data_IF_878292559754
#
_entry.id   IF_878292559754
#
_cell.length_a   1.000
_cell.length_b   1.000
_cell.length_c   1.000
_cell.angle_alpha   90.00
_cell.angle_beta   90.00
_cell.angle_gamma   90.00
#
_symmetry.space_group_name_H-M   'P 1'
#
loop_
_entity.id
_entity.type
_entity.pdbx_description
1 polymer ?
#
# COMPACT_ATOMS: atom_id res chain seq x y z
N UNK A 1 -26.63 -8.57 22.61
CA UNK A 1 -26.83 -10.01 22.16
C UNK A 1 -26.82 -10.37 20.92
N UNK A 2 -24.97 -10.71 20.82
CA UNK A 2 -24.81 -11.78 19.57
C UNK A 2 -23.49 -12.26 20.34
N UNK A 3 -23.37 -13.73 20.75
CA UNK A 3 -22.44 -14.62 21.50
C UNK A 3 -21.20 -14.49 20.55
N UNK A 4 -20.36 -14.67 20.85
CA UNK A 4 -18.97 -15.20 20.05
C UNK A 4 -18.53 -16.20 20.47
N UNK A 5 -18.28 -17.39 19.97
CA UNK A 5 -17.94 -19.07 20.17
C UNK A 5 -16.29 -18.78 20.04
N UNK A 6 -15.88 -19.45 20.96
CA UNK A 6 -14.75 -19.83 21.13
C UNK A 6 -14.33 -20.81 21.19
N UNK A 7 -13.83 -21.41 20.24
CA UNK A 7 -12.71 -23.25 19.99
C UNK A 7 -11.51 -22.74 19.89
N UNK A 8 -11.21 -23.98 20.83
CA UNK A 8 -9.79 -24.15 21.05
C UNK A 8 -9.41 -25.63 20.85
N UNK A 9 -8.54 -25.83 19.83
CA UNK A 9 -7.98 -26.70 19.72
C UNK A 9 -6.24 -27.02 19.50
N UNK A 10 -5.54 -27.43 20.63
CA UNK A 10 -4.97 -28.74 20.53
C UNK A 10 -3.67 -29.45 19.97
N UNK A 11 -2.96 -28.77 19.83
CA UNK A 11 -1.87 -29.90 19.24
C UNK A 11 -1.55 -31.12 20.11
N UNK A 12 -1.21 -31.84 19.28
CA UNK A 12 -0.64 -33.53 19.32
C UNK A 12 0.37 -33.59 18.86
N UNK A 13 1.39 -34.22 19.51
CA UNK A 13 2.42 -34.63 18.60
C UNK A 13 2.49 -35.85 17.65
N UNK A 14 3.52 -35.64 16.90
CA UNK A 14 4.49 -37.12 16.26
C UNK A 14 5.63 -37.08 16.31
N UNK A 15 6.31 -37.62 16.83
CA UNK A 15 7.31 -38.43 16.53
C UNK A 15 7.06 -40.20 16.24
N UNK A 16 7.79 -40.53 15.39
CA UNK A 16 8.94 -41.78 15.14
C UNK A 16 9.64 -42.07 14.14
N UNK A 17 10.74 -42.36 15.14
CA UNK A 17 11.75 -43.29 13.76
C UNK A 17 11.25 -44.78 13.24
N UNK A 18 12.13 -44.90 12.34
CA UNK A 18 12.66 -46.39 12.15
C UNK A 18 12.71 -47.20 10.94
N UNK A 19 13.54 -46.91 10.65
CA UNK A 19 14.30 -48.88 10.35
C UNK A 19 14.09 -49.18 8.74
N UNK A 20 15.11 -49.13 7.75
CA UNK A 20 15.38 -49.66 6.66
C UNK A 20 15.89 -51.37 7.42
N UNK A 21 15.74 -52.58 7.16
CA UNK A 21 16.26 -53.38 6.56
C UNK A 21 16.48 -54.00 5.02
N UNK A 22 17.64 -53.53 3.95
CA UNK A 22 18.51 -54.59 3.82
C UNK A 22 18.40 -56.09 3.40
N UNK A 23 18.26 -56.52 2.10
CA UNK A 23 18.57 -57.91 1.67
C UNK A 23 18.92 -57.46 0.13
N UNK A 24 20.44 -57.41 -0.16
CA UNK A 24 20.99 -58.80 -0.59
C UNK A 24 20.94 -59.37 -2.68
N UNK A 25 21.94 -58.73 -3.32
CA UNK A 25 22.17 -59.64 -4.13
C UNK A 25 22.03 -61.07 -5.24
N UNK A 26 21.73 -60.86 -5.97
CA UNK A 26 22.40 -62.19 -6.92
C UNK A 26 22.72 -61.65 -8.45
N UNK A 27 23.42 -62.29 -8.85
CA UNK A 27 24.01 -61.81 -10.12
C UNK A 27 23.71 -63.40 -10.83
N UNK A 28 24.52 -62.79 -12.43
CA UNK A 28 24.75 -63.98 -13.31
C UNK A 28 23.58 -64.76 -14.55
N UNK A 29 23.62 -63.63 -15.87
CA UNK A 29 24.60 -64.86 -16.54
C UNK A 29 23.61 -65.61 -17.56
N UNK A 30 23.80 -65.60 -18.79
CA UNK A 30 23.72 -66.82 -19.66
C UNK A 30 22.49 -66.73 -20.85
N UNK A 31 23.05 -66.35 -22.03
CA UNK A 31 22.49 -66.84 -23.18
C UNK A 31 21.58 -67.88 -23.46
N UNK A 32 20.37 -67.76 -23.93
CA UNK A 32 20.19 -68.71 -25.43
C UNK A 32 19.06 -67.90 -26.34
N UNK A 33 18.82 -67.31 -27.17
CA UNK A 33 18.83 -68.38 -28.59
C UNK A 33 17.87 -68.91 -28.89
N UNK A 34 16.43 -68.39 -29.48
CA UNK A 34 15.42 -69.01 -29.97
C UNK A 34 14.55 -67.78 -30.77
N UNK A 35 14.51 -67.90 -31.71
CA UNK A 35 13.64 -67.11 -32.95
C UNK A 35 12.56 -67.78 -33.39
N UNK A 36 11.21 -67.68 -33.04
CA UNK A 36 10.15 -68.03 -33.14
C UNK A 36 9.24 -67.06 -33.62
N UNK A 37 9.51 -67.41 -35.27
CA UNK A 37 7.95 -66.93 -36.76
C UNK A 37 6.97 -66.56 -35.43
N UNK A 38 6.57 -65.30 -35.57
CA UNK A 38 5.39 -65.29 -34.71
C UNK A 38 4.46 -64.66 -36.36
N UNK A 39 3.84 -65.78 -36.08
CA UNK A 39 2.44 -65.53 -37.16
C UNK A 39 1.30 -64.16 -36.55
N UNK A 40 1.30 -63.33 -37.97
CA UNK A 40 0.37 -62.30 -38.03
C UNK A 40 -1.03 -63.15 -37.23
N UNK A 41 -1.16 -62.48 -35.88
CA UNK A 41 -2.42 -62.67 -35.35
C UNK A 41 -3.08 -60.78 -35.18
N UNK A 42 -3.58 -60.46 -36.30
CA UNK A 42 -5.08 -59.41 -36.17
C UNK A 42 -4.96 -58.93 -34.73
N UNK A 43 -4.25 -58.15 -33.91
CA UNK A 43 -4.74 -58.14 -32.78
C UNK A 43 -5.63 -57.02 -32.89
N UNK A 44 -6.86 -56.92 -32.23
CA UNK A 44 -8.43 -56.39 -32.63
C UNK A 44 -8.20 -54.91 -31.50
N UNK A 45 -6.60 -54.69 -31.04
CA UNK A 45 -6.57 -53.98 -29.69
C UNK A 45 -6.74 -52.62 -30.90
N UNK A 46 -6.33 -52.48 -33.00
CA UNK A 46 -6.19 -51.50 -33.33
C UNK A 46 -7.70 -51.21 -33.77
N UNK A 47 -8.58 -52.00 -33.74
CA UNK A 47 -9.85 -51.50 -34.29
C UNK A 47 -10.86 -50.88 -33.07
N UNK A 48 -10.58 -51.05 -32.14
CA UNK A 48 -11.19 -50.74 -30.76
C UNK A 48 -10.63 -49.07 -30.49
N UNK A 49 -8.75 -48.89 -30.64
CA UNK A 49 -9.12 -47.01 -30.14
C UNK A 49 -9.21 -46.52 -31.58
N UNK A 50 -9.47 -47.30 -32.71
CA UNK A 50 -9.88 -46.51 -34.12
C UNK A 50 -11.31 -45.82 -34.23
N UNK A 51 -12.19 -46.70 -33.06
CA UNK A 51 -13.68 -46.73 -32.92
C UNK A 51 -13.49 -45.47 -31.35
N UNK A 52 -12.77 -45.56 -30.74
CA UNK A 52 -13.11 -44.54 -29.56
C UNK A 52 -12.53 -43.26 -30.00
N UNK A 53 -11.60 -42.93 -30.67
CA UNK A 53 -11.06 -41.90 -31.58
C UNK A 53 -12.22 -41.23 -32.67
N UNK A 54 -12.66 -41.98 -32.93
CA UNK A 54 -13.87 -41.24 -33.77
C UNK A 54 -15.05 -40.62 -33.33
N UNK A 55 -15.44 -41.62 -32.40
CA UNK A 55 -16.59 -41.03 -31.16
C UNK A 55 -16.39 -39.53 -30.66
N UNK A 56 -15.00 -39.86 -29.81
CA UNK A 56 -14.47 -38.26 -29.53
C UNK A 56 -14.53 -37.16 -30.48
N UNK A 57 -13.89 -37.25 -31.25
CA UNK A 57 -14.22 -36.56 -32.76
C UNK A 57 -15.63 -36.12 -33.05
N UNK A 58 -16.28 -37.18 -32.90
CA UNK A 58 -18.31 -36.91 -33.15
C UNK A 58 -18.16 -35.58 -31.88
N UNK A 59 -17.77 -36.04 -30.88
CA UNK A 59 -18.28 -35.24 -29.62
C UNK A 59 -17.65 -33.75 -29.84
N UNK A 60 -16.32 -33.97 -29.97
CA UNK A 60 -16.06 -32.79 -30.13
C UNK A 60 -16.21 -31.97 -31.41
N UNK A 61 -17.34 -32.52 -32.46
CA UNK A 61 -17.32 -31.92 -33.62
C UNK A 61 -15.98 -31.42 -34.31
N UNK A 62 -14.95 -32.52 -34.56
CA UNK A 62 -13.90 -31.74 -35.42
C UNK A 62 -13.56 -33.07 -36.05
N UNK A 63 -13.03 -32.42 -37.55
CA UNK A 63 -13.06 -33.43 -38.61
C UNK A 63 -11.75 -34.53 -38.42
N UNK A 64 -12.50 -35.76 -37.94
CA UNK A 64 -11.33 -36.91 -37.68
C UNK A 64 -10.13 -37.00 -38.19
N UNK A 65 -10.19 -36.13 -40.07
CA UNK A 65 -9.14 -36.45 -40.85
C UNK A 65 -8.00 -35.82 -41.02
N UNK A 66 -7.58 -35.40 -39.45
CA UNK A 66 -6.20 -34.95 -39.21
C UNK A 66 -5.57 -35.21 -38.13
N UNK A 67 -6.37 -35.82 -36.82
CA UNK A 67 -5.08 -36.36 -36.06
C UNK A 67 -5.97 -37.95 -35.69
N UNK A 68 -5.24 -39.25 -35.45
CA UNK A 68 -5.72 -40.31 -34.61
C UNK A 68 -5.91 -40.42 -33.54
N UNK A 69 -5.06 -39.23 -32.77
CA UNK A 69 -5.05 -39.41 -31.21
C UNK A 69 -5.86 -38.81 -30.32
N UNK A 70 -6.23 -39.14 -29.47
CA UNK A 70 -7.64 -38.54 -28.91
C UNK A 70 -7.03 -37.21 -27.82
N UNK A 71 -5.90 -37.44 -27.59
CA UNK A 71 -5.62 -35.89 -26.45
C UNK A 71 -5.03 -34.98 -27.80
N UNK A 72 -4.54 -35.20 -28.94
CA UNK A 72 -4.43 -33.83 -30.19
C UNK A 72 -5.65 -33.37 -30.36
N UNK A 73 -6.71 -34.43 -30.27
CA UNK A 73 -8.08 -33.95 -30.40
C UNK A 73 -8.96 -32.94 -29.23
N UNK A 74 -8.56 -33.47 -28.35
CA UNK A 74 -9.26 -32.28 -26.89
C UNK A 74 -8.04 -30.66 -27.10
N UNK A 75 -6.79 -31.39 -27.55
CA UNK A 75 -5.78 -29.73 -27.48
C UNK A 75 -6.18 -28.91 -28.69
N UNK A 76 -6.25 -29.31 -29.95
CA UNK A 76 -7.06 -28.52 -30.98
C UNK A 76 -8.35 -27.92 -30.47
N UNK A 77 -9.27 -28.73 -30.13
CA UNK A 77 -10.46 -28.26 -29.27
C UNK A 77 -10.54 -27.34 -28.52
N UNK A 78 -9.78 -27.59 -27.55
CA UNK A 78 -9.46 -25.98 -26.56
C UNK A 78 -8.97 -25.16 -27.26
N UNK A 79 -7.62 -25.04 -27.85
CA UNK A 79 -7.32 -24.02 -28.45
C UNK A 79 -8.05 -23.24 -29.46
N UNK A 80 -9.41 -23.88 -30.25
CA UNK A 80 -10.53 -23.31 -31.15
C UNK A 80 -11.61 -22.60 -30.11
N UNK A 81 -11.54 -23.06 -28.69
CA UNK A 81 -12.68 -22.79 -28.34
C UNK A 81 -12.61 -21.94 -27.03
N UNK A 82 -10.65 -21.70 -26.71
CA UNK A 82 -10.57 -20.50 -25.65
C UNK A 82 -10.75 -19.34 -26.25
N UNK A 83 -10.96 -18.36 -25.55
CA UNK A 83 -11.53 -16.99 -25.51
C UNK A 83 -10.21 -16.35 -26.27
N UNK A 84 -10.72 -15.63 -27.30
CA UNK A 84 -9.22 -14.62 -27.79
C UNK A 84 -8.71 -13.52 -27.15
N UNK A 85 -7.09 -13.22 -27.23
CA UNK A 85 -6.67 -12.31 -26.59
C UNK A 85 -7.76 -11.15 -26.61
N UNK A 86 -8.00 -10.07 -25.15
CA UNK A 86 -8.94 -9.04 -25.47
C UNK A 86 -8.47 -8.03 -26.64
N UNK A 87 -9.26 -7.44 -27.03
CA UNK A 87 -8.46 -5.69 -27.95
C UNK A 87 -8.10 -4.67 -26.69
N UNK A 88 -7.17 -4.05 -27.36
CA UNK A 88 -6.47 -3.06 -26.96
C UNK A 88 -7.46 -2.34 -25.92
N UNK A 89 -9.01 -1.87 -26.32
CA UNK A 89 -9.48 -1.41 -26.06
C UNK A 89 -10.79 -1.98 -25.07
N UNK A 90 -10.54 -3.48 -24.87
CA UNK A 90 -11.54 -3.97 -24.18
C UNK A 90 -11.37 -4.17 -22.86
N UNK A 91 -12.07 -4.17 -21.54
CA UNK A 91 -12.00 -4.00 -20.51
C UNK A 91 -10.96 -5.72 -20.02
N UNK A 92 -10.37 -5.40 -18.85
CA UNK A 92 -9.49 -7.12 -18.62
C UNK A 92 -10.59 -8.05 -17.64
N UNK A 93 -11.13 -6.74 -16.65
CA UNK A 93 -11.93 -8.06 -15.98
C UNK A 93 -13.03 -8.22 -16.72
N UNK A 94 -13.52 -8.21 -17.83
CA UNK A 94 -15.13 -8.24 -18.60
C UNK A 94 -14.15 -9.85 -19.40
N UNK A 95 -13.18 -9.13 -19.63
CA UNK A 95 -12.74 -10.53 -21.21
C UNK A 95 -12.22 -11.59 -20.14
N UNK A 96 -11.41 -11.55 -18.60
CA UNK A 96 -11.29 -12.81 -17.42
C UNK A 96 -12.71 -13.41 -17.12
N UNK A 97 -13.82 -12.60 -17.00
CA UNK A 97 -15.25 -13.49 -16.57
C UNK A 97 -15.59 -14.02 -18.03
N UNK A 98 -15.23 -13.66 -19.13
CA UNK A 98 -15.14 -14.44 -20.18
C UNK A 98 -14.64 -15.97 -20.35
N UNK A 99 -13.44 -15.88 -20.11
CA UNK A 99 -12.44 -16.51 -20.16
C UNK A 99 -13.16 -17.91 -18.74
N UNK A 100 -13.26 -17.01 -17.82
CA UNK A 100 -13.95 -18.21 -16.92
C UNK A 100 -15.37 -18.69 -17.26
N UNK A 101 -16.21 -18.35 -17.93
CA UNK A 101 -17.89 -18.68 -18.14
C UNK A 101 -17.20 -19.70 -19.54
N UNK A 102 -16.20 -19.26 -20.10
CA UNK A 102 -15.83 -20.58 -21.24
C UNK A 102 -15.51 -21.28 -20.32
N UNK A 103 -14.09 -21.27 -20.15
CA UNK A 103 -13.88 -22.45 -19.18
C UNK A 103 -14.88 -23.88 -18.78
N UNK A 104 -15.30 -23.03 -17.19
CA UNK A 104 -16.52 -23.65 -16.85
C UNK A 104 -17.57 -24.33 -17.75
N UNK A 105 -18.16 -23.39 -18.35
CA UNK A 105 -18.89 -24.14 -19.91
C UNK A 105 -18.84 -25.28 -20.25
N UNK A 106 -17.16 -25.36 -20.79
CA UNK A 106 -17.19 -26.85 -21.37
C UNK A 106 -16.06 -27.27 -20.36
N UNK A 107 -15.87 -27.38 -19.09
CA UNK A 107 -15.76 -28.40 -18.38
C UNK A 107 -17.08 -29.11 -18.14
N UNK A 108 -18.20 -28.22 -18.08
CA UNK A 108 -19.56 -28.80 -17.31
C UNK A 108 -20.22 -29.39 -18.70
N UNK A 109 -19.81 -29.19 -19.93
CA UNK A 109 -20.37 -29.83 -21.26
C UNK A 109 -19.95 -31.24 -21.46
N UNK A 110 -18.74 -30.76 -21.51
CA UNK A 110 -17.77 -32.05 -21.98
C UNK A 110 -17.47 -33.49 -20.78
N UNK A 111 -17.39 -32.57 -19.56
CA UNK A 111 -16.67 -33.45 -18.25
C UNK A 111 -17.31 -35.12 -17.93
N UNK A 112 -18.80 -35.40 -17.99
CA UNK A 112 -19.32 -36.53 -18.26
C UNK A 112 -19.36 -37.17 -19.43
N UNK A 113 -19.20 -36.83 -20.12
CA UNK A 113 -18.69 -37.25 -22.07
C UNK A 113 -17.54 -37.92 -21.78
N UNK A 114 -16.29 -37.12 -21.40
CA UNK A 114 -15.23 -37.79 -21.42
C UNK A 114 -14.71 -37.91 -20.07
N UNK A 115 -15.23 -38.16 -19.25
CA UNK A 115 -15.49 -38.82 -17.73
C UNK A 115 -15.55 -40.95 -17.89
N UNK A 116 -16.64 -41.26 -18.92
CA UNK A 116 -16.17 -42.32 -19.41
C UNK A 116 -15.36 -43.10 -19.94
N UNK A 117 -14.49 -41.62 -20.69
CA UNK A 117 -13.89 -42.56 -21.27
C UNK A 117 -12.28 -42.29 -20.76
N UNK A 118 -12.15 -42.01 -19.34
CA UNK A 118 -10.68 -41.46 -19.00
C UNK A 118 -10.11 -40.10 -19.33
N UNK A 119 -10.59 -39.26 -19.77
CA UNK A 119 -10.14 -38.33 -20.51
C UNK A 119 -10.57 -37.25 -19.66
N UNK A 120 -11.18 -37.28 -18.86
CA UNK A 120 -11.38 -35.79 -17.99
C UNK A 120 -9.85 -35.18 -17.85
N UNK A 121 -9.09 -35.89 -17.02
CA UNK A 121 -7.85 -34.82 -16.43
C UNK A 121 -7.21 -34.18 -17.14
N UNK A 122 -7.40 -34.75 -18.62
CA UNK A 122 -6.53 -34.36 -20.11
C UNK A 122 -7.21 -33.22 -20.13
N UNK A 123 -9.01 -33.61 -20.38
CA UNK A 123 -9.36 -32.17 -20.68
C UNK A 123 -8.84 -30.69 -19.35
N UNK A 124 -8.59 -31.23 -18.66
CA UNK A 124 -8.79 -30.14 -17.36
C UNK A 124 -7.13 -29.78 -17.22
N UNK A 125 -6.00 -30.38 -18.11
CA UNK A 125 -4.99 -30.59 -18.29
C UNK A 125 -4.45 -29.16 -19.14
N UNK A 126 -5.42 -29.54 -20.65
CA UNK A 126 -5.42 -28.89 -21.42
C UNK A 126 -6.21 -27.24 -21.12
N UNK A 127 -6.82 -27.39 -20.35
CA UNK A 127 -7.57 -25.76 -20.10
C UNK A 127 -6.94 -24.98 -19.39
N UNK A 128 -6.27 -25.86 -18.04
CA UNK A 128 -5.09 -25.27 -17.13
C UNK A 128 -4.40 -24.24 -18.12
N UNK A 129 -3.55 -25.34 -18.47
CA UNK A 129 -1.68 -24.98 -19.59
C UNK A 129 -2.43 -23.74 -20.54
N UNK A 130 -3.39 -23.95 -20.53
CA UNK A 130 -4.22 -23.10 -22.30
C UNK A 130 -4.75 -21.55 -21.28
N UNK A 131 -5.05 -21.69 -20.58
CA UNK A 131 -5.39 -20.49 -19.53
C UNK A 131 -4.02 -20.07 -18.92
N UNK A 132 -3.53 -20.86 -18.41
CA UNK A 132 -1.71 -20.03 -18.04
C UNK A 132 -1.35 -19.17 -18.83
N UNK A 133 -0.91 -20.36 -19.99
CA UNK A 133 -0.29 -19.50 -21.44
C UNK A 133 -0.94 -18.13 -21.36
N UNK A 134 -2.60 -18.08 -21.50
CA UNK A 134 -3.08 -16.36 -21.82
C UNK A 134 -2.84 -16.03 -20.96
N UNK A 135 -2.74 -16.42 -19.53
CA UNK A 135 -2.80 -15.51 -18.66
C UNK A 135 -1.07 -14.90 -18.44
N UNK A 136 -0.10 -15.43 -19.03
CA UNK A 136 1.53 -15.23 -19.29
C UNK A 136 1.02 -13.97 -20.56
N UNK A 137 0.78 -13.79 -21.85
CA UNK A 137 0.72 -13.67 -22.44
C UNK A 137 0.17 -12.05 -21.86
N UNK A 138 -1.53 -12.22 -21.15
CA UNK A 138 -1.83 -11.08 -20.88
C UNK A 138 -0.68 -10.00 -19.71
N UNK A 139 0.02 -10.77 -18.91
CA UNK A 139 0.72 -10.42 -17.66
C UNK A 139 2.12 -9.95 -18.57
N UNK A 140 2.54 -9.76 -19.45
CA UNK A 140 3.63 -9.78 -20.30
C UNK A 140 3.05 -8.51 -20.93
N UNK A 141 1.93 -8.12 -21.09
CA UNK A 141 1.62 -7.19 -22.06
C UNK A 141 0.67 -5.87 -21.03
N UNK A 142 0.61 -6.49 -19.61
CA UNK A 142 0.21 -5.80 -18.99
C UNK A 142 1.53 -4.58 -18.05
N UNK A 143 1.26 -3.31 -19.05
CA UNK A 143 1.73 -1.59 -18.61
C UNK A 143 1.60 -0.84 -17.33
N UNK A 144 0.24 -1.68 -17.02
CA UNK A 144 -0.32 -0.90 -15.65
C UNK A 144 -0.48 -1.66 -14.34
N UNK A 145 -0.12 -1.18 -13.46
CA UNK A 145 -0.59 -1.70 -11.94
C UNK A 145 -1.99 -2.48 -11.86
N UNK A 146 -2.72 -1.47 -12.28
CA UNK A 146 -3.79 -2.13 -12.42
C UNK A 146 -4.19 -3.40 -12.96
N UNK A 147 -4.01 -3.55 -13.97
CA UNK A 147 -3.94 -4.83 -14.72
C UNK A 147 -3.24 -5.63 -13.99
N UNK A 148 -2.12 -5.81 -13.59
CA UNK A 148 -1.43 -6.30 -12.74
C UNK A 148 -2.10 -6.61 -11.84
N UNK A 149 -2.70 -6.07 -10.47
CA UNK A 149 -3.40 -6.44 -9.72
C UNK A 149 -4.89 -7.77 -10.38
N UNK A 150 -5.58 -7.02 -11.04
CA UNK A 150 -6.43 -7.56 -11.79
C UNK A 150 -6.18 -9.00 -12.52
N UNK A 151 -5.22 -9.64 -12.69
CA UNK A 151 -4.70 -10.57 -12.70
C UNK A 151 -4.54 -11.53 -11.81
N UNK A 152 -3.49 -11.05 -10.95
CA UNK A 152 -3.51 -11.73 -9.97
C UNK A 152 -4.44 -11.54 -8.64
N UNK A 153 -5.42 -11.24 -8.29
CA UNK A 153 -6.74 -11.22 -7.82
C UNK A 153 -7.40 -12.45 -8.50
N UNK A 154 -7.73 -12.28 -10.10
CA UNK A 154 -8.39 -13.47 -10.46
C UNK A 154 -7.43 -14.77 -10.33
N UNK A 155 -6.13 -14.95 -10.51
CA UNK A 155 -5.47 -16.24 -10.49
C UNK A 155 -5.77 -16.54 -9.26
N UNK A 156 -5.68 -16.04 -7.75
CA UNK A 156 -5.66 -16.27 -6.19
C UNK A 156 -6.81 -16.30 -5.95
N UNK A 157 -8.13 -15.64 -6.25
CA UNK A 157 -9.33 -15.95 -5.85
C UNK A 157 -10.24 -16.06 -6.13
N UNK A 158 -9.94 -16.44 -7.48
CA UNK A 158 -11.06 -16.70 -8.41
C UNK A 158 -10.84 -18.15 -9.22
N UNK A 159 -9.79 -18.15 -9.73
CA UNK A 159 -9.37 -19.62 -10.47
C UNK A 159 -9.21 -20.72 -9.52
N UNK A 160 -9.38 -20.89 -8.73
CA UNK A 160 -9.48 -22.34 -7.61
C UNK A 160 -11.03 -22.30 -6.85
N UNK A 161 -11.55 -20.89 -7.06
CA UNK A 161 -12.77 -20.64 -6.10
C UNK A 161 -13.90 -21.73 -6.76
N UNK A 162 -14.77 -21.53 -6.13
CA UNK A 162 -16.47 -21.76 -6.32
C UNK A 162 -16.52 -21.64 -7.85
N UNK A 163 -16.37 -20.34 -8.11
CA UNK A 163 -16.94 -19.37 -9.69
C UNK A 163 -16.01 -20.28 -10.58
N UNK A 164 -15.11 -20.86 -10.35
CA UNK A 164 -14.56 -22.01 -11.14
C UNK A 164 -14.26 -23.45 -11.52
N UNK A 165 -13.41 -23.37 -10.60
CA UNK A 165 -12.45 -25.19 -10.21
C UNK A 165 -13.02 -25.54 -9.51
N UNK A 166 -13.33 -24.72 -8.07
CA UNK A 166 -14.09 -25.29 -7.12
C UNK A 166 -15.58 -25.34 -6.98
N UNK A 167 -16.02 -25.34 -8.69
CA UNK A 167 -17.67 -24.91 -8.31
C UNK A 167 -18.38 -26.52 -8.09
N UNK A 168 -19.20 -26.28 -7.51
CA UNK A 168 -20.46 -27.47 -6.99
C UNK A 168 -20.90 -28.43 -8.11
N UNK A 169 -21.09 -28.30 -9.21
CA UNK A 169 -21.37 -28.62 -9.73
C UNK A 169 -20.01 -29.73 -10.81
N UNK A 170 -18.74 -29.43 -10.26
CA UNK A 170 -17.61 -30.22 -10.78
C UNK A 170 -16.67 -31.14 -9.65
N UNK A 171 -17.49 -31.00 -8.24
CA UNK A 171 -17.34 -31.68 -7.61
C UNK A 171 -16.71 -33.00 -7.49
N UNK A 172 -17.52 -33.82 -8.69
CA UNK A 172 -16.99 -35.11 -8.78
C UNK A 172 -16.25 -35.58 -9.44
N UNK A 173 -15.69 -34.46 -10.06
CA UNK A 173 -14.75 -35.05 -10.97
C UNK A 173 -13.41 -34.09 -10.03
N UNK A 174 -13.41 -33.09 -8.90
CA UNK A 174 -12.29 -32.16 -8.24
C UNK A 174 -10.91 -31.91 -9.19
N UNK A 175 -11.58 -30.77 -9.83
CA UNK A 175 -10.36 -30.39 -10.80
C UNK A 175 -8.97 -29.68 -9.90
N UNK A 176 -9.37 -29.33 -8.59
CA UNK A 176 -8.89 -28.34 -7.95
C UNK A 176 -7.43 -29.65 -8.07
N UNK A 177 -7.91 -30.87 -7.71
CA UNK A 177 -6.37 -31.75 -7.62
C UNK A 177 -5.75 -32.15 -8.59
N UNK A 178 -6.38 -31.97 -9.72
CA UNK A 178 -5.95 -32.65 -11.21
C UNK A 178 -4.93 -31.62 -11.92
N UNK A 179 -5.10 -30.14 -11.21
CA UNK A 179 -4.07 -29.31 -12.13
C UNK A 179 -2.83 -29.06 -11.48
N UNK A 180 -1.74 -28.91 -12.29
CA UNK A 180 -0.42 -28.39 -11.70
C UNK A 180 -0.57 -27.31 -11.03
N UNK A 181 -0.08 -27.42 -9.59
CA UNK A 181 -0.06 -26.41 -9.10
C UNK A 181 1.29 -25.89 -8.85
N UNK A 182 2.35 -26.61 -9.55
CA UNK A 182 3.41 -25.97 -9.75
C UNK A 182 3.55 -24.64 -10.70
N UNK A 183 2.73 -24.83 -12.05
CA UNK A 183 2.68 -23.72 -12.87
C UNK A 183 1.75 -22.80 -12.20
N UNK A 184 0.60 -23.20 -11.13
CA UNK A 184 0.20 -21.59 -10.96
C UNK A 184 1.54 -21.09 -9.88
N UNK A 185 2.05 -21.85 -9.24
CA UNK A 185 2.79 -20.89 -7.89
C UNK A 185 4.24 -20.05 -9.18
N UNK A 186 4.89 -20.74 -10.13
CA UNK A 186 5.61 -20.36 -11.18
C UNK A 186 5.04 -18.99 -11.83
N UNK A 187 4.02 -19.23 -11.96
CA UNK A 187 2.97 -18.00 -12.34
C UNK A 187 2.89 -17.19 -11.56
N UNK A 188 2.56 -17.20 -9.93
CA UNK A 188 2.05 -15.87 -9.34
C UNK A 188 3.74 -15.09 -8.83
N UNK A 189 4.76 -15.98 -8.86
CA UNK A 189 6.15 -15.28 -8.27
C UNK A 189 6.37 -14.49 -9.96
N UNK A 190 6.13 -15.38 -10.91
CA UNK A 190 6.26 -14.16 -12.44
C UNK A 190 5.30 -12.93 -12.20
N UNK A 191 4.00 -13.09 -11.59
CA UNK A 191 3.03 -12.20 -11.99
C UNK A 191 3.60 -10.84 -10.72
N UNK A 192 3.88 -12.02 -9.92
CA UNK A 192 4.18 -10.56 -8.40
C UNK A 192 5.54 -9.85 -8.74
N UNK A 193 6.52 -10.60 -9.24
CA UNK A 193 7.60 -9.83 -9.74
C UNK A 193 7.14 -8.25 -11.17
N UNK A 194 6.24 -8.93 -11.72
CA UNK A 194 5.75 -7.83 -12.95
C UNK A 194 5.04 -6.92 -12.05
N UNK A 195 4.26 -7.01 -10.92
CA UNK A 195 3.46 -6.57 -10.37
C UNK A 195 4.19 -5.36 -9.32
N UNK A 196 5.15 -5.83 -9.06
CA UNK A 196 6.41 -5.03 -8.23
C UNK A 196 7.12 -3.66 -9.13
N UNK A 197 7.26 -4.14 -10.25
CA UNK A 197 8.12 -3.33 -10.74
C UNK A 197 6.80 -2.45 -12.01
N UNK A 198 5.98 -2.83 -11.96
CA UNK A 198 4.83 -1.64 -12.45
C UNK A 198 4.67 -0.57 -11.22
N UNK A 199 4.08 -0.91 -9.76
CA UNK A 199 4.40 0.04 -9.30
C UNK A 199 5.69 0.36 -8.56
N UNK A 200 6.25 0.04 -8.60
CA UNK A 200 7.84 0.90 -8.59
C UNK A 200 7.82 1.93 -9.50
N UNK A 201 7.51 1.40 -10.81
CA UNK A 201 7.64 2.55 -12.02
C UNK A 201 6.50 3.67 -11.50
N UNK A 202 4.90 3.11 -11.55
CA UNK A 202 3.88 4.58 -11.29
C UNK A 202 4.42 5.26 -10.06
N UNK A 203 4.52 4.52 -9.09
CA UNK A 203 4.92 5.21 -7.55
C UNK A 203 5.71 6.44 -8.00
N UNK A 204 7.23 6.03 -8.68
CA UNK A 204 8.24 6.55 -9.32
C UNK A 204 7.83 7.84 -9.60
N UNK A 205 7.25 7.59 -11.02
CA UNK A 205 6.38 8.90 -11.70
C UNK A 205 5.49 9.75 -11.02
N UNK A 206 4.63 8.96 -10.10
CA UNK A 206 3.46 9.96 -9.47
C UNK A 206 4.16 10.64 -8.61
N UNK A 207 5.22 10.52 -7.93
CA UNK A 207 6.15 11.05 -6.54
C UNK A 207 6.69 12.14 -7.34
N UNK A 208 7.13 11.64 -9.03
CA UNK A 208 8.18 13.27 -9.62
C UNK A 208 7.11 13.91 -9.72
N UNK A 209 5.80 13.88 -10.28
CA UNK A 209 4.90 14.57 -10.78
C UNK A 209 4.72 15.21 -9.60
N UNK A 210 4.17 14.99 -8.44
CA UNK A 210 3.78 15.47 -7.12
C UNK A 210 4.83 16.65 -6.57
N UNK A 211 6.26 16.35 -6.68
CA UNK A 211 7.45 16.91 -6.53
C UNK A 211 7.83 18.24 -7.10
N UNK A 212 7.11 18.31 -8.65
CA UNK A 212 7.51 18.92 -9.49
C UNK A 212 6.42 19.97 -9.11
N UNK A 213 5.22 19.73 -9.29
CA UNK A 213 4.17 20.72 -8.99
C UNK A 213 4.61 20.98 -7.60
N UNK A 214 5.04 20.98 -6.51
CA UNK A 214 5.76 21.55 -5.35
C UNK A 214 6.15 22.34 -5.49
N UNK A 215 7.56 22.15 -6.67
CA UNK A 215 8.43 23.13 -6.28
C UNK A 215 8.18 23.99 -7.78
N UNK A 216 7.25 24.27 -8.39
CA UNK A 216 7.11 25.07 -9.28
C UNK A 216 6.01 25.78 -8.60
N UNK A 217 5.48 25.66 -7.12
CA UNK A 217 4.53 27.04 -6.82
C UNK A 217 5.36 27.86 -5.67
N UNK A 218 4.98 28.85 -6.86
CA UNK A 218 5.92 30.23 -5.82
C UNK A 218 5.08 30.47 -4.94
N UNK A 219 3.66 31.03 -5.18
CA UNK A 219 2.94 30.79 -3.93
C UNK A 219 2.12 30.24 -3.58
N UNK A 220 1.45 30.76 -2.26
CA UNK A 220 0.23 29.68 -1.35
C UNK A 220 -1.05 30.49 -1.01
N UNK A 221 -1.63 30.61 -2.38
CA UNK A 221 -2.69 30.75 -2.92
C UNK A 221 -4.13 30.54 -1.97
N UNK A 222 -4.36 28.84 -1.76
CA UNK A 222 -5.29 28.28 -1.54
C UNK A 222 -4.73 27.53 -0.18
N UNK A 223 -5.84 27.20 0.47
CA UNK A 223 -5.71 26.06 1.37
C UNK A 223 -5.12 24.84 1.09
N UNK A 224 -5.50 24.09 0.09
CA UNK A 224 -5.23 23.26 -0.57
C UNK A 224 -3.55 23.36 -1.01
N UNK A 225 -3.09 24.14 -1.20
CA UNK A 225 -1.67 24.65 -1.40
C UNK A 225 -0.97 24.37 -0.30
N UNK A 226 -1.18 24.55 0.73
CA UNK A 226 -0.72 24.03 2.32
C UNK A 226 -0.89 22.44 2.42
N UNK A 227 -1.16 21.87 1.99
CA UNK A 227 -1.86 20.35 2.61
C UNK A 227 -1.23 19.03 1.61
N UNK A 228 -1.21 20.19 0.44
CA UNK A 228 -1.25 19.00 -1.28
C UNK A 228 0.05 17.77 -1.24
N UNK A 229 1.01 18.87 -1.16
CA UNK A 229 2.47 17.59 -1.43
C UNK A 229 1.89 16.70 -0.48
N UNK A 230 2.19 16.58 1.32
CA UNK A 230 1.67 15.20 1.81
C UNK A 230 0.80 14.57 1.51
N UNK A 231 -0.57 15.07 1.12
CA UNK A 231 -1.60 14.59 0.94
C UNK A 231 -1.37 13.71 -0.35
N UNK A 232 -1.29 14.00 -0.97
CA UNK A 232 -1.01 13.35 -2.56
C UNK A 232 0.04 12.57 -2.44
N UNK A 233 1.34 12.54 -1.83
CA UNK A 233 2.45 11.57 -1.32
C UNK A 233 1.59 10.50 -0.84
N UNK A 234 0.82 10.67 0.62
CA UNK A 234 0.65 9.79 1.26
C UNK A 234 -0.81 8.74 0.58
N UNK A 235 -1.95 9.28 -0.55
CA UNK A 235 -2.69 8.84 -1.51
C UNK A 235 -2.09 7.50 -2.33
N UNK A 236 -0.65 8.24 -2.92
CA UNK A 236 -0.49 7.78 -3.67
C UNK A 236 0.26 6.11 -3.42
N UNK A 237 0.70 6.46 -1.82
CA UNK A 237 0.97 4.92 -0.92
C UNK A 237 0.69 4.21 -0.95
N UNK A 238 -1.05 4.73 -0.21
CA UNK A 238 -1.38 4.44 0.51
C UNK A 238 -2.87 3.46 -0.64
N UNK A 239 -2.66 3.77 -1.97
CA UNK A 239 -3.47 3.52 -2.96
C UNK A 239 -2.87 2.02 -3.18
N UNK A 240 -1.50 1.75 -3.57
CA UNK A 240 -0.79 0.81 -3.36
C UNK A 240 -0.96 -0.21 -2.76
N UNK A 241 -0.80 0.11 -1.69
CA UNK A 241 -0.84 -1.08 -0.67
C UNK A 241 -2.13 -1.43 -0.15
N UNK A 242 -3.29 -1.06 -0.60
CA UNK A 242 -4.28 -1.32 -0.38
C UNK A 242 -5.01 -1.68 -1.25
N UNK A 243 -4.79 -1.72 -2.32
CA UNK A 243 -5.18 -2.49 -3.60
C UNK A 243 -4.12 -4.35 -3.28
N UNK A 244 -3.23 -3.68 -2.81
CA UNK A 244 -2.48 -5.16 -2.80
C UNK A 244 -3.02 -6.15 -1.53
N UNK A 245 -3.33 -5.68 -0.73
CA UNK A 245 -4.01 -5.90 0.63
C UNK A 245 -5.41 -6.75 0.41
N UNK A 246 -6.27 -6.32 -0.61
CA UNK A 246 -7.08 -6.77 -1.10
C UNK A 246 -7.05 -8.42 -1.42
N UNK A 247 -5.89 -8.55 -2.06
CA UNK A 247 -5.32 -9.78 -2.86
C UNK A 247 -4.66 -10.58 -1.34
N UNK A 248 -3.57 -10.33 -0.87
CA UNK A 248 -2.92 -10.59 0.75
C UNK A 248 -2.18 -9.61 1.47
N UNK A 249 -2.18 -10.12 2.80
CA UNK A 249 -1.22 -9.71 3.32
C UNK A 249 0.22 -9.21 3.08
N UNK A 250 0.66 -10.20 2.31
CA UNK A 250 2.26 -10.82 2.14
C UNK A 250 2.44 -10.14 1.06
N UNK A 251 1.60 -10.03 0.05
CA UNK A 251 2.12 -8.91 -0.99
C UNK A 251 1.73 -7.89 -1.04
N UNK A 252 0.55 -6.74 -0.26
CA UNK A 252 0.51 -5.83 0.30
C UNK A 252 2.07 -5.18 1.19
N UNK A 253 2.57 -6.27 2.03
CA UNK A 253 4.08 -5.49 3.00
C UNK A 253 4.80 -5.74 1.93
N UNK A 254 5.19 -6.49 0.42
CA UNK A 254 6.37 -5.93 -0.37
C UNK A 254 5.98 -4.99 -1.04
N UNK A 255 4.98 -4.59 -1.32
CA UNK A 255 4.43 -3.45 -2.16
C UNK A 255 4.80 -2.14 -1.57
N UNK A 256 4.52 -2.67 0.46
CA UNK A 256 4.68 -1.22 0.42
C UNK A 256 6.10 -0.93 1.26
N UNK A 257 6.54 -2.13 0.92
CA UNK A 257 8.10 -2.07 1.03
C UNK A 257 8.78 -1.23 -0.17
N UNK A 258 8.54 -1.37 -1.54
CA UNK A 258 8.68 -0.84 -2.78
C UNK A 258 8.58 0.24 -2.76
N UNK A 259 7.04 0.84 -2.50
CA UNK A 259 6.65 2.44 -2.02
C UNK A 259 7.40 3.13 -1.22
N UNK A 260 7.80 2.64 -0.13
CA UNK A 260 8.48 3.32 1.03
C UNK A 260 10.07 3.59 0.81
N UNK A 261 11.15 2.98 -0.43
CA UNK A 261 11.87 2.71 -0.93
C UNK A 261 11.79 4.15 -1.70
N UNK A 262 10.48 4.21 -2.64
CA UNK A 262 10.50 5.41 -3.54
C UNK A 262 10.28 6.45 -2.96
N UNK A 263 9.76 6.72 -1.53
CA UNK A 263 9.44 7.30 -0.76
C UNK A 263 10.66 7.80 -0.47
N UNK A 264 11.36 7.17 0.22
CA UNK A 264 12.70 7.82 0.75
C UNK A 264 13.91 8.79 -0.15
N UNK A 265 13.50 7.93 -1.63
CA UNK A 265 14.35 8.48 -2.81
C UNK A 265 13.90 10.09 -2.68
N UNK A 266 12.15 10.42 -2.32
CA UNK A 266 11.48 11.37 -2.79
C UNK A 266 11.84 12.49 -1.61
N UNK A 267 11.77 11.87 -0.66
CA UNK A 267 11.81 12.72 0.60
C UNK A 267 13.44 13.21 0.81
N UNK A 268 14.15 12.65 0.03
CA UNK A 268 15.65 12.91 0.05
C UNK A 268 15.90 13.96 -0.66
N UNK A 269 15.03 14.12 -2.04
CA UNK A 269 14.83 15.02 -3.07
C UNK A 269 14.54 16.50 -2.53
N UNK A 270 13.33 16.03 -2.24
CA UNK A 270 12.64 17.36 -1.19
C UNK A 270 12.99 17.77 -0.55
N UNK A 271 13.93 17.37 0.62
CA UNK A 271 14.60 17.50 1.39
C UNK A 271 15.73 18.42 1.02
N UNK A 272 16.51 17.80 -0.17
CA UNK A 272 17.51 19.11 -0.80
C UNK A 272 16.98 20.05 -1.22
N UNK A 273 15.56 19.91 -2.36
CA UNK A 273 15.11 20.89 -2.89
C UNK A 273 14.58 22.19 -2.21
N UNK A 274 13.94 21.63 -1.52
CA UNK A 274 13.14 22.80 -0.21
C UNK A 274 14.50 23.40 0.74
N UNK A 275 14.71 22.88 1.23
CA UNK A 275 16.06 23.78 2.02
C UNK A 275 16.88 24.47 1.16
N UNK A 276 17.09 24.48 0.17
CA UNK A 276 17.71 25.96 -0.76
C UNK A 276 16.70 26.89 -0.74
N UNK A 277 15.64 26.22 -1.57
CA UNK A 277 14.21 27.25 -1.43
C UNK A 277 14.30 28.44 -0.32
N UNK A 278 14.30 27.43 0.65
CA UNK A 278 13.56 28.11 2.23
C UNK A 278 14.72 29.02 2.24
N UNK A 279 16.43 28.73 2.24
CA UNK A 279 17.69 29.28 2.36
C UNK A 279 17.19 30.86 1.58
N UNK A 280 16.71 30.94 0.27
CA UNK A 280 17.07 31.74 -0.20
C UNK A 280 15.63 32.58 -0.08
N UNK A 281 14.29 32.14 0.18
CA UNK A 281 13.19 33.07 0.80
C UNK A 281 13.46 33.35 2.73
N UNK A 282 14.23 33.23 3.39
CA UNK A 282 15.33 33.73 4.40
C UNK A 282 15.79 35.07 4.36
N UNK A 283 16.62 35.06 2.92
CA UNK A 283 17.02 36.03 2.22
C UNK A 283 16.29 37.31 2.20
N UNK A 284 15.38 37.25 1.97
CA UNK A 284 14.60 38.10 1.09
C UNK A 284 14.05 39.32 2.16
N UNK A 285 13.98 40.46 2.09
CA UNK A 285 13.38 41.45 2.67
C UNK A 285 12.35 41.21 3.59
N UNK A 286 11.14 40.85 2.95
CA UNK A 286 10.01 40.62 3.46
C UNK A 286 9.88 38.80 3.52
N UNK A 287 10.21 37.96 4.50
CA UNK A 287 10.10 36.29 4.23
C UNK A 287 8.78 36.14 4.40
N UNK A 288 8.63 34.94 3.76
CA UNK A 288 7.53 33.93 3.72
C UNK A 288 7.10 32.90 4.43
N UNK A 289 6.77 33.41 5.57
CA UNK A 289 7.17 32.75 6.65
C UNK A 289 6.49 31.61 6.53
N UNK A 290 4.98 31.16 5.66
CA UNK A 290 3.78 30.64 5.19
C UNK A 290 4.70 29.23 4.63
N UNK A 291 6.11 29.36 3.91
CA UNK A 291 6.48 28.16 3.52
C UNK A 291 7.25 27.56 4.46
N UNK A 292 8.10 27.91 5.84
CA UNK A 292 8.70 27.50 6.42
C UNK A 292 7.37 26.39 7.90
N UNK A 293 5.95 27.17 7.57
CA UNK A 293 5.46 26.13 8.48
C UNK A 293 4.32 25.16 7.70
N UNK A 294 4.79 25.60 5.93
CA UNK A 294 3.63 24.57 5.23
C UNK A 294 4.86 23.07 4.95
N UNK A 295 6.03 23.39 4.83
CA UNK A 295 7.03 22.02 5.23
C UNK A 295 7.45 21.49 6.95
N UNK A 296 7.07 21.82 8.06
CA UNK A 296 7.41 21.67 9.20
C UNK A 296 6.11 20.95 8.99
N UNK A 297 5.24 21.51 8.74
CA UNK A 297 3.52 20.49 8.83
C UNK A 297 4.07 19.22 7.88
N UNK A 298 4.40 19.41 6.49
CA UNK A 298 4.96 18.14 5.80
C UNK A 298 5.82 17.37 6.48
N UNK A 299 6.67 17.42 6.86
CA UNK A 299 7.07 16.67 7.83
C UNK A 299 6.48 15.90 8.80
N UNK A 300 5.68 16.83 9.91
CA UNK A 300 5.07 16.01 10.47
C UNK A 300 4.43 14.89 10.13
N UNK A 301 3.04 15.40 9.24
CA UNK A 301 2.38 14.31 8.58
C UNK A 301 2.81 13.23 7.96
N UNK A 302 4.23 13.35 7.14
CA UNK A 302 4.67 12.13 6.33
C UNK A 302 5.38 11.31 7.60
N UNK A 303 6.25 12.20 8.49
CA UNK A 303 6.64 10.94 9.37
C UNK A 303 6.07 10.07 10.32
N UNK A 304 4.65 10.91 10.71
CA UNK A 304 3.26 10.09 11.32
C UNK A 304 3.06 9.14 10.60
N UNK A 305 2.64 9.34 9.47
CA UNK A 305 1.87 8.39 8.17
C UNK A 305 3.36 6.73 8.39
N UNK A 306 4.60 7.34 8.30
CA UNK A 306 5.60 6.10 8.13
C UNK A 306 5.80 5.39 9.34
N UNK A 307 5.64 6.01 10.62
CA UNK A 307 5.65 5.63 11.71
C UNK A 307 3.77 4.50 12.04
N UNK A 308 3.12 5.02 11.66
CA UNK A 308 1.98 4.32 11.71
C UNK A 308 1.54 3.34 11.18
N UNK A 309 2.14 3.25 9.48
CA UNK A 309 1.37 2.23 8.44
C UNK A 309 2.77 1.63 8.06
N UNK A 310 3.98 1.51 8.30
CA UNK A 310 4.77 1.23 8.08
C UNK A 310 5.43 -0.06 9.61
N UNK A 311 6.31 -1.40 8.98
CA UNK A 311 6.32 -1.84 9.81
C UNK A 311 8.47 -1.41 10.43
N UNK A 312 8.82 -1.59 11.38
CA UNK A 312 10.00 -0.93 12.10
C UNK A 312 10.82 -1.93 11.29
N UNK A 313 11.42 -0.53 10.30
CA UNK A 313 12.52 -1.34 9.87
C UNK A 313 13.58 -0.13 9.37
N UNK A 314 15.11 -0.92 8.64
CA UNK A 314 15.57 0.25 8.48
C UNK A 314 15.23 1.80 7.57
N UNK A 315 14.62 0.95 6.71
CA UNK A 315 14.06 2.14 5.59
C UNK A 315 12.64 3.36 6.39
N UNK A 316 11.91 2.85 7.38
CA UNK A 316 10.98 3.66 8.22
C UNK A 316 11.87 4.77 8.80
N UNK A 317 13.20 4.26 9.19
CA UNK A 317 14.03 4.80 10.11
C UNK A 317 14.61 5.70 9.45
N UNK A 318 15.27 5.53 8.39
CA UNK A 318 16.18 6.39 7.56
C UNK A 318 14.99 7.54 6.60
N UNK A 319 13.84 7.51 6.94
CA UNK A 319 13.00 8.26 6.27
C UNK A 319 12.63 9.37 6.95
N UNK A 320 12.00 8.81 8.66
CA UNK A 320 11.90 9.53 9.55
C UNK A 320 13.10 10.49 10.05
N UNK A 321 14.76 9.88 10.02
CA UNK A 321 15.44 10.90 10.41
C UNK A 321 15.98 12.23 9.42
N UNK A 322 15.81 11.88 7.80
CA UNK A 322 15.56 12.69 7.14
C UNK A 322 14.81 13.76 6.94
N UNK A 323 13.21 13.16 7.59
CA UNK A 323 12.22 14.12 7.65
C UNK A 323 12.75 15.03 9.14
N UNK A 324 13.17 14.48 9.85
CA UNK A 324 13.38 15.11 11.13
C UNK A 324 14.83 16.29 10.93
N UNK A 325 16.03 15.66 9.98
CA UNK A 325 17.23 16.73 9.46
C UNK A 325 16.27 18.15 8.68
N UNK A 326 15.41 17.88 8.12
CA UNK A 326 14.63 18.79 7.36
C UNK A 326 13.79 19.48 8.26
N UNK A 327 13.05 19.23 9.32
CA UNK A 327 12.24 20.29 10.35
C UNK A 327 13.61 20.88 11.27
N UNK A 328 15.00 20.24 11.52
CA UNK A 328 15.17 20.93 12.16
C UNK A 328 16.26 22.00 11.26
N UNK A 329 16.65 21.89 10.14
CA UNK A 329 17.37 22.87 9.44
C UNK A 329 15.72 24.26 8.72
N UNK A 330 14.37 23.74 8.91
CA UNK A 330 13.64 24.80 8.63
C UNK A 330 13.62 25.35 9.68
N UNK A 331 13.29 24.38 11.04
CA UNK A 331 13.09 25.30 12.21
C UNK A 331 14.16 26.54 12.42
N UNK A 332 15.25 25.80 12.11
CA UNK A 332 16.68 27.30 12.36
C UNK A 332 16.43 28.29 11.45
N UNK A 333 16.38 28.33 10.22
CA UNK A 333 15.92 29.57 9.52
C UNK A 333 14.92 30.08 9.97
N UNK A 334 13.58 29.53 10.33
CA UNK A 334 12.41 30.53 10.70
C UNK A 334 12.76 31.32 12.18
N UNK A 335 13.52 30.52 12.86
CA UNK A 335 13.70 31.60 14.24
C UNK A 335 14.89 32.06 13.94
N UNK A 336 15.75 32.54 13.10
CA UNK A 336 16.72 33.22 11.94
C UNK A 336 16.16 34.57 12.11
N UNK A 337 14.49 34.48 10.87
CA UNK A 337 14.08 35.29 10.68
C UNK A 337 12.70 36.00 11.84
N UNK A 338 12.89 35.39 13.16
CA UNK A 338 12.25 35.75 13.98
C UNK A 338 13.04 36.67 15.06
N UNK A 339 14.13 36.72 15.13
CA UNK A 339 15.09 36.94 16.12
C UNK A 339 15.45 38.49 14.94
N UNK A 340 15.57 38.19 13.84
CA UNK A 340 15.96 39.98 12.74
C UNK A 340 15.00 40.66 13.08
N UNK A 341 13.58 40.29 13.00
CA UNK A 341 12.52 40.93 12.77
C UNK A 341 12.36 41.41 14.40
N UNK A 342 12.50 40.98 15.35
CA UNK A 342 12.53 41.22 16.81
C UNK A 342 13.42 42.21 17.29
N UNK A 343 14.94 42.12 16.61
CA UNK A 343 15.74 43.14 16.69
C UNK A 343 15.70 44.68 15.59
N UNK A 344 15.12 44.32 14.73
CA UNK A 344 14.60 45.74 14.23
C UNK A 344 13.75 46.18 14.53
N UNK A 345 12.37 45.47 15.47
CA UNK A 345 11.39 46.34 16.13
C UNK A 345 11.88 46.51 17.37
N UNK A 346 12.80 46.21 17.95
CA UNK A 346 13.27 46.77 19.49
C UNK A 346 14.56 47.55 18.98
N UNK A 347 15.28 47.57 18.30
CA UNK A 347 16.35 48.85 17.72
C UNK A 347 15.08 50.15 17.61
N UNK A 348 13.68 50.44 16.57
CA UNK A 348 13.33 51.00 16.18
C UNK A 348 12.53 51.61 17.84
N UNK A 349 11.80 50.93 18.76
CA UNK A 349 11.75 51.07 19.88
C UNK A 349 12.82 52.04 20.95
N UNK A 350 14.12 51.74 20.86
CA UNK A 350 14.89 52.22 21.43
C UNK A 350 15.36 53.73 21.15
N UNK A 351 15.02 53.66 19.96
CA UNK A 351 15.22 55.23 19.05
C UNK A 351 14.04 56.13 19.29
N UNK A 352 12.88 55.20 19.59
CA UNK A 352 11.81 56.06 19.60
C UNK A 352 11.72 56.38 21.00
N UNK A 353 11.97 55.58 21.94
CA UNK A 353 11.94 56.08 23.09
C UNK A 353 13.45 55.62 23.89
N UNK A 354 14.04 56.67 24.31
CA UNK A 354 14.76 56.90 25.73
C UNK A 354 14.07 56.30 26.68
N UNK A 355 13.54 55.23 26.97
CA UNK A 355 13.39 55.03 28.43
C UNK A 355 13.19 52.50 28.84
N UNK A 356 13.79 52.49 29.74
CA UNK A 356 13.82 51.64 30.19
C UNK A 356 12.99 50.44 29.88
N UNK A 357 13.73 49.35 29.15
CA UNK A 357 13.48 48.26 28.95
C UNK A 357 14.07 46.87 29.90
N UNK A 358 13.04 46.35 30.64
CA UNK A 358 13.31 45.03 31.22
C UNK A 358 12.85 43.73 31.14
N UNK A 359 13.80 42.79 30.92
CA UNK A 359 13.88 41.82 30.04
C UNK A 359 14.16 40.83 31.12
N UNK A 360 13.03 39.65 31.74
CA UNK A 360 13.42 38.77 32.77
C UNK A 360 12.96 37.59 32.52
N UNK A 361 13.60 36.25 32.04
CA UNK A 361 13.92 35.44 31.41
C UNK A 361 13.49 33.89 33.26
N UNK A 362 12.57 33.33 33.21
CA UNK A 362 12.27 32.51 34.31
C UNK A 362 12.07 30.84 33.63
N UNK A 363 12.65 29.93 33.52
CA UNK A 363 12.25 29.14 32.80
C UNK A 363 11.97 29.18 31.39
N UNK A 364 10.38 28.46 30.62
CA UNK A 364 10.10 28.39 29.61
C UNK A 364 9.50 29.53 29.17
N UNK A 365 9.48 30.42 29.94
CA UNK A 365 8.38 32.23 29.52
C UNK A 365 9.03 32.89 29.71
N UNK A 366 9.28 33.78 28.64
CA UNK A 366 9.79 35.10 28.47
C UNK A 366 8.93 36.37 28.50
N UNK A 367 9.28 37.18 29.86
CA UNK A 367 8.23 38.26 30.12
C UNK A 367 9.41 39.57 29.54
N UNK A 368 8.47 40.08 28.26
CA UNK A 368 8.55 41.19 27.89
C UNK A 368 7.76 42.51 28.62
N UNK A 369 9.00 42.97 29.41
CA UNK A 369 7.87 44.34 29.69
C UNK A 369 8.59 46.15 29.33
N UNK A 370 7.55 46.80 29.03
CA UNK A 370 7.82 47.93 28.19
C UNK A 370 6.81 48.78 29.50
N UNK A 371 7.71 49.73 29.61
CA UNK A 371 6.80 51.00 30.63
C UNK A 371 7.48 52.70 30.85
N UNK A 372 6.98 53.27 30.79
CA UNK A 372 7.09 55.07 31.43
C UNK A 372 6.71 55.05 32.01
N UNK A 373 7.00 55.50 33.49
CA UNK A 373 6.35 55.89 34.72
C UNK A 373 5.06 55.16 35.02
N UNK A 374 3.99 54.99 35.34
CA UNK A 374 2.89 54.30 36.39
C UNK A 374 2.26 53.11 35.23
N UNK A 375 2.47 53.69 34.40
CA UNK A 375 1.89 52.85 32.69
C UNK A 375 3.25 51.54 32.52
N UNK A 376 2.81 50.41 32.91
CA UNK A 376 3.87 49.45 32.44
C UNK A 376 2.82 48.01 31.69
N UNK A 377 3.00 48.21 30.28
CA UNK A 377 2.41 47.01 29.29
C UNK A 377 3.49 45.74 29.72
N UNK A 378 2.98 44.45 30.31
CA UNK A 378 3.72 43.73 29.77
C UNK A 378 3.25 42.51 28.66
N UNK A 379 4.29 42.02 28.22
CA UNK A 379 4.01 41.13 26.96
C UNK A 379 4.41 39.75 27.30
N UNK A 380 3.44 38.72 27.29
CA UNK A 380 3.86 37.24 27.80
C UNK A 380 4.18 36.50 26.46
N UNK A 381 4.97 36.15 26.20
CA UNK A 381 5.45 35.14 25.17
C UNK A 381 5.35 33.34 25.82
N UNK A 382 4.43 32.91 25.83
CA UNK A 382 4.85 31.19 26.25
C UNK A 382 5.59 30.45 24.53
N UNK A 383 6.23 29.59 25.02
CA UNK A 383 7.43 28.60 23.95
C UNK A 383 5.96 27.35 24.03
N UNK A 384 6.27 26.54 22.88
CA UNK A 384 5.17 25.71 22.70
C UNK A 384 4.87 24.87 23.85
N UNK A 385 5.23 24.41 24.98
CA UNK A 385 4.99 23.26 26.00
C UNK A 385 3.85 23.70 26.44
N UNK A 386 3.24 24.83 26.65
CA UNK A 386 2.21 25.43 27.93
C UNK A 386 1.41 26.23 26.73
N UNK A 387 0.90 26.18 25.34
CA UNK A 387 0.34 26.48 24.30
C UNK A 387 -1.20 25.52 24.37
N UNK A 388 -0.51 24.49 24.74
CA UNK A 388 -1.34 22.55 24.89
C UNK A 388 -2.33 22.79 26.35
N UNK A 389 -1.99 23.76 26.73
CA UNK A 389 -2.58 23.46 28.07
C UNK A 389 -3.83 24.84 28.12
N UNK A 390 -3.36 25.83 27.94
CA UNK A 390 -4.17 26.87 27.96
C UNK A 390 -5.10 27.23 26.36
N UNK A 391 -5.28 26.10 24.93
CA UNK A 391 -6.31 26.22 24.35
C UNK A 391 -6.92 25.71 24.62
N UNK A 392 -7.56 24.77 25.83
CA UNK A 392 -8.38 24.73 26.48
C UNK A 392 -9.51 25.09 27.68
N UNK A 393 -8.95 26.51 27.60
CA UNK A 393 -10.06 27.27 28.67
C UNK A 393 -10.14 28.67 27.67
N UNK A 394 -11.26 29.11 27.70
CA UNK A 394 -11.91 30.56 26.55
C UNK A 394 -11.19 30.91 26.14
N UNK A 395 -11.37 32.38 25.31
CA UNK A 395 -10.77 33.51 24.96
C UNK A 395 -11.38 34.56 26.22
N UNK A 396 -10.42 35.01 26.55
CA UNK A 396 -10.43 36.44 27.29
C UNK A 396 -8.78 36.85 27.21
N UNK A 397 -8.95 37.94 26.70
CA UNK A 397 -7.61 38.96 26.78
C UNK A 397 -8.20 39.54 27.99
N UNK A 398 -6.91 39.02 28.85
CA UNK A 398 -7.07 39.92 30.22
C UNK A 398 -6.39 41.56 30.35
N UNK A 399 -6.77 42.47 30.80
CA UNK A 399 -6.18 43.67 30.71
C UNK A 399 -6.28 43.66 32.34
N UNK A 400 -5.12 43.77 32.66
CA UNK A 400 -4.49 43.93 34.15
C UNK A 400 -3.90 45.82 34.45
N UNK A 401 -4.91 46.69 34.71
CA UNK A 401 -4.62 47.69 35.14
C UNK A 401 -3.52 48.12 36.16
N UNK A 402 -1.82 48.26 36.39
CA UNK A 402 -1.22 47.99 36.70
C UNK A 402 -1.31 49.47 37.99
N UNK A 403 -2.18 49.14 38.82
CA UNK A 403 -1.91 50.26 39.98
C UNK A 403 -1.60 49.68 41.47
N UNK A 404 -1.44 48.57 41.45
CA UNK A 404 -1.07 47.62 42.59
C UNK A 404 0.09 46.74 42.47
N UNK A 405 1.07 46.44 42.07
CA UNK A 405 1.47 45.30 41.91
C UNK A 405 3.10 45.97 42.13
N UNK A 406 3.91 45.94 43.35
CA UNK A 406 5.41 46.12 43.49
C UNK A 406 6.06 45.00 43.51
N UNK A 407 7.10 45.31 42.44
CA UNK A 407 8.13 44.20 42.38
C UNK A 407 8.73 43.04 43.62
N UNK A 408 8.56 43.35 44.76
CA UNK A 408 8.93 42.58 46.30
C UNK A 408 7.76 41.56 46.43
N UNK A 409 7.11 41.52 45.62
CA UNK A 409 5.72 40.26 45.89
C UNK A 409 6.08 38.65 45.29
N UNK A 410 6.81 38.59 44.09
CA UNK A 410 6.94 37.65 43.55
C UNK A 410 7.97 36.23 43.96
N UNK A 411 8.32 36.96 45.16
CA UNK A 411 9.21 35.58 45.63
C UNK A 411 8.37 34.51 46.74
N UNK A 412 6.87 34.99 46.85
CA UNK A 412 6.07 34.40 47.78
C UNK A 412 4.60 33.60 46.85
N UNK A 413 4.30 32.72 46.87
CA UNK A 413 3.26 32.24 46.01
C UNK A 413 2.26 33.07 46.57
N UNK A 414 1.63 34.36 45.38
CA UNK A 414 -0.10 34.64 45.60
C UNK A 414 -1.16 33.71 45.02
N UNK A 415 -2.01 32.74 45.99
CA UNK A 415 -3.04 32.38 45.48
C UNK A 415 -4.16 33.69 44.66
N UNK A 416 -4.72 33.72 43.71
CA UNK A 416 -5.66 34.42 43.57
C UNK A 416 -7.23 33.66 43.57
N UNK A 417 -7.62 33.71 44.35
CA UNK A 417 -9.48 33.33 44.66
C UNK A 417 -10.21 34.14 43.68
N UNK A 418 -11.45 33.87 43.05
CA UNK A 418 -12.44 34.30 41.80
C UNK A 418 -13.41 34.69 42.87
N UNK A 419 -12.97 35.98 42.88
CA UNK A 419 -14.54 37.05 43.48
C UNK A 419 -15.51 36.96 41.74
N UNK A 420 -16.40 36.45 42.84
CA UNK A 420 -17.95 36.51 41.56
C UNK A 420 -18.52 37.61 42.13
N UNK A 421 -19.22 38.81 41.43
CA UNK A 421 -19.86 39.64 41.44
C UNK A 421 -21.38 39.72 40.98
N UNK A 422 -22.31 39.56 41.94
CA UNK A 422 -23.28 39.43 42.01
C UNK A 422 -24.28 41.30 42.03
N UNK A 423 -24.98 41.70 41.02
CA UNK A 423 -26.13 42.29 40.64
C UNK A 423 -26.49 43.51 41.59
N UNK A 424 -26.39 44.41 40.94
CA UNK A 424 -27.97 45.32 41.43
C UNK A 424 -28.93 45.61 40.02
N UNK A 425 -30.24 45.63 40.49
CA UNK A 425 -31.08 45.55 40.07
C UNK A 425 -32.09 46.13 40.13
N UNK A 426 -32.63 47.78 39.82
CA UNK A 426 -33.46 48.84 40.27
C UNK A 426 -34.79 48.25 39.42
N UNK A 427 -35.76 47.76 40.68
CA UNK A 427 -37.36 47.94 40.62
C UNK A 427 -37.82 49.35 40.57
N UNK A 428 -38.68 49.98 39.39
CA UNK A 428 -39.23 50.75 40.17
C UNK A 428 -40.76 50.73 39.82
N UNK A 429 -41.82 50.52 40.00
CA UNK A 429 -43.61 50.54 40.09
C UNK A 429 -43.80 52.18 40.48
N UNK A 430 -44.17 52.66 39.82
CA UNK A 430 -45.67 53.27 39.47
C UNK A 430 -46.07 53.52 38.28
#
# INVERSE_FOLDING_TARGET
MKKILTIRGRSKDRRNDGKTPLIKESNNNVQDGYDPEDKGYDTPLAQNTLNTSKEVAKVLNVASNTCDDEHCLIQKWVSKHFPKPPTPDQNLNQHLVHVQEAVLHELLRLGPLLKLKGLMGFLIDCYHRQTFDHLHSLLQNATSTQNSFVLMNWVLHIYQSEELLGHPDLQEIDPINQVDHLLVSEWEEKAKVKLLENVEREVRQSLAKILQIEIGQECCDHEEDYVRLYVDTIQCIDAMHNEAKKISSDLSDEVQHVCFKRLLIFVRRYSAEQTEALGKKAEMDEPETIHFLKTLKTCKELKWYVQTTGKKNHLVTEIVETLKNMEASTWRLLMGIVADIAEVDCSAIEAENMRSIGMLVNGDVVFISFGAGENQMMYMVMTSGLQNAWSRQRSGVMWCNARHLRLRDFGRGVCFSAGRQERDSAVTAL
#
